data_IF_970627293640
#
_entry.id   IF_970627293640
#
_cell.length_a   1.000
_cell.length_b   1.000
_cell.length_c   1.000
_cell.angle_alpha   90.00
_cell.angle_beta   90.00
_cell.angle_gamma   90.00
#
_symmetry.space_group_name_H-M   'P 1'
#
loop_
_entity.id
_entity.type
_entity.pdbx_description
1 polymer ?
#
# COMPACT_ATOMS: atom_id res chain seq x y z
N UNK A 1 25.02 5.09 3.45
CA UNK A 1 23.83 5.99 2.78
C UNK A 1 22.71 4.85 2.79
N UNK A 2 21.97 5.06 3.59
CA UNK A 2 20.25 4.24 3.39
C UNK A 2 19.33 5.32 3.10
N UNK A 3 18.81 4.20 1.57
CA UNK A 3 18.21 4.77 0.46
C UNK A 3 16.27 4.43 1.35
N UNK A 4 15.78 5.34 1.52
CA UNK A 4 14.58 4.84 2.45
C UNK A 4 13.88 5.19 0.92
N UNK A 5 12.70 4.47 0.30
CA UNK A 5 12.72 3.99 -0.92
C UNK A 5 10.89 4.09 -0.28
N UNK A 6 10.01 4.37 -1.26
CA UNK A 6 8.55 4.72 -0.69
C UNK A 6 7.46 4.21 -2.09
N UNK A 7 6.53 3.85 -1.68
CA UNK A 7 5.85 3.34 -2.67
C UNK A 7 4.29 3.35 -2.19
N UNK A 8 3.35 3.93 -3.08
CA UNK A 8 2.04 4.16 -2.45
C UNK A 8 1.04 3.37 -3.77
N UNK A 9 0.24 2.65 -2.71
CA UNK A 9 -0.37 1.49 -3.04
C UNK A 9 -1.84 1.80 -3.18
N UNK A 10 -2.60 1.68 -4.13
CA UNK A 10 -4.39 2.24 -4.23
C UNK A 10 -4.81 0.54 -3.96
N UNK A 11 -5.39 0.90 -2.94
CA UNK A 11 -7.05 -0.07 -2.61
C UNK A 11 -8.06 0.11 -2.78
N UNK A 12 -8.77 -0.57 -3.57
CA UNK A 12 -10.62 0.07 -3.86
C UNK A 12 -11.27 -0.46 -2.22
N UNK A 13 -10.64 -1.23 -1.31
CA UNK A 13 -11.38 -1.79 -0.04
C UNK A 13 -10.77 -1.35 1.15
N UNK A 14 -11.42 -0.67 1.94
CA UNK A 14 -10.76 -0.75 3.46
C UNK A 14 -9.98 -1.99 3.75
N UNK A 15 -10.78 -2.98 3.97
CA UNK A 15 -10.48 -4.30 4.80
C UNK A 15 -8.91 -4.40 3.80
N UNK A 16 -9.04 -4.69 2.99
CA UNK A 16 -7.00 -4.52 2.30
C UNK A 16 -6.18 -3.98 2.40
N UNK A 17 -6.77 -2.35 2.40
CA UNK A 17 -5.72 -1.96 2.68
C UNK A 17 -5.76 -1.62 4.41
N UNK A 18 -6.15 -1.97 4.93
CA UNK A 18 -5.81 -2.58 6.43
C UNK A 18 -5.13 -3.37 6.69
N UNK A 19 -5.41 -4.84 6.15
CA UNK A 19 -4.85 -5.77 5.94
C UNK A 19 -2.96 -5.73 5.46
N UNK A 20 -3.10 -4.57 4.22
CA UNK A 20 -1.74 -4.46 3.58
C UNK A 20 -1.03 -3.62 5.09
N UNK A 21 -1.65 -2.80 5.54
CA UNK A 21 -0.66 -1.76 6.05
C UNK A 21 -0.12 -3.17 7.50
N UNK A 22 -1.04 -3.47 8.11
CA UNK A 22 -0.79 -4.20 9.35
C UNK A 22 0.20 -5.76 8.84
N UNK A 23 0.35 -6.46 7.68
CA UNK A 23 1.34 -7.09 6.86
C UNK A 23 2.39 -5.95 6.80
N UNK A 24 2.78 -5.26 6.44
CA UNK A 24 3.68 -4.18 6.08
C UNK A 24 4.73 -3.75 7.50
N UNK A 25 3.34 -3.68 8.45
CA UNK A 25 3.84 -3.04 10.06
C UNK A 25 4.91 -4.57 10.38
N UNK A 26 4.25 -5.69 10.43
CA UNK A 26 4.95 -6.38 11.00
C UNK A 26 6.25 -7.37 10.43
N UNK A 27 6.53 -6.86 9.53
CA UNK A 27 7.76 -6.93 8.35
C UNK A 27 8.48 -5.87 8.77
N UNK A 28 8.38 -4.89 9.41
CA UNK A 28 9.63 -3.68 9.88
C UNK A 28 9.26 -2.71 8.98
N UNK A 29 8.30 -2.62 8.36
CA UNK A 29 8.06 -1.37 6.89
C UNK A 29 7.25 -0.74 7.87
N UNK A 30 7.30 0.75 7.56
CA UNK A 30 6.15 1.46 7.84
C UNK A 30 5.04 2.07 6.89
N UNK A 31 4.07 1.60 7.06
CA UNK A 31 2.54 2.11 6.30
C UNK A 31 1.78 3.42 6.89
N UNK A 32 1.25 4.10 6.13
CA UNK A 32 0.32 5.44 6.68
C UNK A 32 -0.54 5.00 5.64
N UNK A 33 -1.93 4.77 6.04
CA UNK A 33 -3.16 4.75 5.34
C UNK A 33 -4.01 6.00 5.39
N UNK A 34 -4.75 6.30 3.56
CA UNK A 34 -5.03 7.48 3.87
C UNK A 34 -6.12 7.04 2.50
N UNK A 35 -7.08 7.83 2.87
CA UNK A 35 -8.56 7.93 1.47
C UNK A 35 -8.14 8.96 0.78
N UNK A 36 -8.23 7.94 -0.46
CA UNK A 36 -7.91 8.87 -1.66
C UNK A 36 -8.63 10.11 -2.01
N UNK A 37 -8.39 11.34 -1.67
CA UNK A 37 -9.04 12.53 -1.85
C UNK A 37 -9.51 12.94 -3.25
N UNK A 38 -8.90 12.49 -4.75
CA UNK A 38 -9.45 12.70 -5.68
C UNK A 38 -9.24 10.83 -6.77
N UNK A 39 -10.65 10.43 -6.09
CA UNK A 39 -11.21 9.18 -6.69
C UNK A 39 -11.15 9.49 -8.20
N UNK A 40 -10.75 9.16 -8.74
CA UNK A 40 -11.09 8.82 -10.47
C UNK A 40 -12.62 8.30 -10.07
N UNK A 41 -13.06 8.83 -11.74
CA UNK A 41 -14.94 8.70 -11.56
C UNK A 41 -15.10 6.93 -10.78
N UNK A 42 -14.23 5.98 -11.62
CA UNK A 42 -15.16 4.70 -11.64
C UNK A 42 -14.11 3.81 -10.56
N UNK A 43 -13.59 4.87 -9.45
CA UNK A 43 -13.02 4.00 -7.96
C UNK A 43 -13.28 4.21 -6.78
N UNK A 44 -14.60 4.85 -6.99
CA UNK A 44 -15.12 5.07 -5.66
C UNK A 44 -14.94 5.41 -4.59
N UNK A 45 -14.67 4.73 -3.58
CA UNK A 45 -14.20 5.38 -2.32
C UNK A 45 -13.10 4.57 -2.40
N UNK A 46 -11.75 5.11 -2.58
CA UNK A 46 -10.47 4.48 -2.56
C UNK A 46 -9.81 4.56 -1.92
N UNK A 47 -9.01 3.73 -1.10
CA UNK A 47 -7.76 4.16 -0.09
C UNK A 47 -6.13 4.18 -0.35
N UNK A 48 -4.97 4.56 -0.19
CA UNK A 48 -4.14 5.08 -0.26
C UNK A 48 -3.05 4.43 0.75
N UNK A 49 -2.22 3.40 0.64
CA UNK A 49 -0.94 3.45 1.63
C UNK A 49 0.63 3.65 1.04
N UNK A 50 1.04 4.71 1.89
CA UNK A 50 2.62 5.20 1.39
C UNK A 50 3.34 4.13 2.81
N UNK A 51 3.60 3.43 1.81
CA UNK A 51 4.67 2.32 2.77
C UNK A 51 6.35 2.76 2.41
N UNK A 52 6.68 2.94 3.25
CA UNK A 52 7.88 2.80 3.49
C UNK A 52 9.35 1.64 3.69
N UNK A 53 10.22 1.58 3.05
CA UNK A 53 10.96 0.23 3.29
C UNK A 53 11.72 -0.25 2.00
N UNK A 54 11.90 -1.57 2.41
CA UNK A 54 12.14 -2.64 0.67
C UNK A 54 10.87 -2.18 -0.05
N UNK A 55 10.40 -1.51 -1.11
CA UNK A 55 9.57 -1.55 -2.05
C UNK A 55 9.13 -2.98 -2.79
N UNK A 56 10.30 -3.37 -2.97
CA UNK A 56 10.06 -4.50 -4.21
C UNK A 56 9.45 -5.74 -2.64
N UNK A 57 10.29 -5.97 -1.77
CA UNK A 57 9.32 -6.83 -0.48
C UNK A 57 8.18 -6.55 0.00
N UNK A 58 7.95 -5.28 -0.03
CA UNK A 58 6.39 -5.13 0.45
C UNK A 58 5.76 -5.78 -0.69
N UNK A 59 5.78 -5.56 -1.94
CA UNK A 59 4.59 -6.20 -2.88
C UNK A 59 4.91 -6.99 -3.08
N UNK A 60 5.71 -7.76 -3.01
CA UNK A 60 5.87 -9.26 -2.44
C UNK A 60 5.57 -9.69 -1.45
N UNK A 61 5.51 -9.37 -0.60
CA UNK A 61 4.39 -9.60 0.70
C UNK A 61 2.94 -9.57 0.61
N UNK A 62 2.35 -8.38 -0.64
CA UNK A 62 0.82 -8.37 -0.70
C UNK A 62 0.47 -9.49 -1.73
N UNK A 63 1.51 -9.57 -2.59
CA UNK A 63 1.21 -10.70 -3.67
C UNK A 63 1.13 -12.52 -2.99
N UNK A 64 1.77 -12.61 -2.01
CA UNK A 64 1.97 -13.72 -0.96
C UNK A 64 1.11 -13.75 -0.33
N UNK A 65 0.61 -12.79 0.36
CA UNK A 65 -1.06 -12.84 1.19
C UNK A 65 -2.14 -12.77 0.58
N UNK A 66 -1.90 -12.42 -0.86
CA UNK A 66 -3.09 -12.33 -1.55
C UNK A 66 -4.01 -11.15 -1.59
N UNK A 67 -3.51 -10.29 -0.82
CA UNK A 67 -4.02 -8.86 -0.43
C UNK A 67 -4.18 -8.43 -2.09
N UNK A 68 -5.45 -7.88 -2.35
CA UNK A 68 -5.89 -7.38 -3.55
C UNK A 68 -5.54 -6.20 -3.86
N UNK A 69 -4.50 -5.22 -4.31
CA UNK A 69 -4.49 -3.86 -4.64
C UNK A 69 -5.09 -3.76 -6.22
N UNK A 70 -5.26 -2.33 -6.12
CA UNK A 70 -5.54 -1.66 -7.51
C UNK A 70 -4.18 -1.49 -8.56
N UNK A 71 -2.95 -0.81 -7.80
CA UNK A 71 -2.47 -0.48 -8.36
C UNK A 71 -1.01 0.20 -7.53
N UNK A 72 0.38 0.62 -8.11
CA UNK A 72 0.92 1.12 -7.25
C UNK A 72 2.02 2.02 -7.94
N UNK A 73 2.75 2.84 -7.14
CA UNK A 73 4.04 3.83 -7.85
C UNK A 73 5.04 4.04 -7.04
N UNK A 74 5.90 3.81 -7.35
CA UNK A 74 6.98 3.96 -6.53
C UNK A 74 7.28 5.11 -6.42
N UNK A 75 8.06 5.84 -5.20
CA UNK A 75 8.58 7.24 -5.51
C UNK A 75 9.86 7.56 -5.30
#
# INVERSE_FOLDING_TARGET
MIKVNRVNIKFSSVTYALRAKEIIEQNGGKAVIRKNPNPLRNEGCGYVITATGNTEKIINLLNINKVKYIGYVFL
#
